data_IF_687635562850
#
_entry.id   IF_687635562850
#
_cell.length_a   1.000
_cell.length_b   1.000
_cell.length_c   1.000
_cell.angle_alpha   90.00
_cell.angle_beta   90.00
_cell.angle_gamma   90.00
#
_symmetry.space_group_name_H-M   'P 1'
#
loop_
_entity.id
_entity.type
_entity.pdbx_description
1 polymer ?
#
# COMPACT_ATOMS: atom_id res chain seq x y z
N UNK A 1 21.71 -18.30 11.66
CA UNK A 1 21.75 -17.74 10.58
C UNK A 1 23.04 -17.92 10.14
N UNK A 2 23.23 -17.67 8.49
CA UNK A 2 24.59 -16.89 8.42
C UNK A 2 25.01 -15.55 8.62
N UNK A 3 26.59 -15.54 9.43
CA UNK A 3 27.05 -14.02 9.12
C UNK A 3 26.99 -13.25 8.11
N UNK A 4 26.54 -14.26 6.81
CA UNK A 4 26.17 -12.93 5.42
C UNK A 4 24.91 -13.02 5.06
N UNK A 5 24.36 -11.80 4.70
CA UNK A 5 23.17 -11.91 4.37
C UNK A 5 22.99 -11.42 3.38
N UNK A 6 22.27 -12.01 1.89
CA UNK A 6 22.28 -11.14 0.58
C UNK A 6 20.96 -10.68 0.76
N UNK A 7 21.05 -9.55 -0.19
CA UNK A 7 20.36 -8.12 -0.21
C UNK A 7 20.18 -7.89 -1.68
N UNK A 8 18.87 -7.55 -2.03
CA UNK A 8 18.91 -7.14 -3.57
C UNK A 8 18.89 -6.08 -3.48
N UNK A 9 19.88 -4.94 -3.98
CA UNK A 9 20.02 -3.23 -3.68
C UNK A 9 19.63 -2.60 -5.52
N UNK A 10 19.23 -1.24 -5.01
CA UNK A 10 18.80 -0.13 -5.87
C UNK A 10 19.91 0.78 -5.67
N UNK A 11 21.07 0.58 -6.94
CA UNK A 11 22.20 1.66 -6.72
C UNK A 11 21.98 3.26 -6.94
N UNK A 12 21.26 2.93 -8.18
CA UNK A 12 20.80 4.16 -8.38
C UNK A 12 19.26 4.45 -9.24
N UNK A 13 18.76 5.42 -9.91
CA UNK A 13 17.42 5.14 -10.52
C UNK A 13 18.01 4.44 -11.76
N UNK A 14 16.73 3.83 -12.50
CA UNK A 14 17.04 3.01 -13.70
C UNK A 14 18.45 2.19 -13.63
N UNK A 15 18.88 1.95 -12.94
CA UNK A 15 20.51 0.99 -12.50
C UNK A 15 19.62 -0.16 -12.45
N UNK A 16 20.17 -1.72 -12.82
CA UNK A 16 19.63 -2.78 -12.38
C UNK A 16 19.94 -3.17 -11.16
N UNK A 17 19.35 -4.42 -10.15
CA UNK A 17 19.01 -4.00 -9.55
C UNK A 17 20.48 -5.39 -9.05
N UNK A 18 21.25 -4.89 -7.90
CA UNK A 18 22.25 -5.91 -7.79
C UNK A 18 21.93 -6.85 -6.41
N UNK A 19 22.90 -7.93 -6.59
CA UNK A 19 22.52 -8.66 -5.09
C UNK A 19 24.13 -8.23 -4.47
N UNK A 20 23.95 -8.01 -3.11
CA UNK A 20 24.69 -7.46 -2.36
C UNK A 20 25.08 -8.77 -0.87
N UNK A 21 26.61 -8.40 -0.61
CA UNK A 21 26.21 -9.12 0.66
C UNK A 21 26.44 -8.13 1.85
N UNK A 22 25.59 -8.48 3.07
CA UNK A 22 25.73 -7.82 4.37
C UNK A 22 26.21 -8.43 5.22
N UNK A 23 26.81 -7.84 6.45
CA UNK A 23 27.16 -8.19 8.23
C UNK A 23 26.56 -8.52 8.52
N UNK A 24 25.88 -9.51 9.03
CA UNK A 24 24.83 -9.31 10.19
C UNK A 24 24.76 -8.25 11.52
N UNK A 25 24.00 -7.44 11.50
CA UNK A 25 24.19 -6.28 12.50
C UNK A 25 24.32 -6.56 13.74
N UNK A 26 24.93 -5.50 14.78
CA UNK A 26 24.79 -5.94 15.81
C UNK A 26 23.62 -5.21 16.69
N UNK A 27 22.84 -6.37 17.33
CA UNK A 27 21.74 -5.56 18.03
C UNK A 27 22.04 -4.94 19.28
N UNK A 28 21.44 -3.29 18.80
CA UNK A 28 21.55 -2.71 20.50
C UNK A 28 20.02 -3.31 21.23
N UNK A 29 19.92 -2.85 22.59
CA UNK A 29 18.85 -2.98 23.51
C UNK A 29 17.42 -2.40 22.85
N UNK A 30 16.55 -3.77 22.71
CA UNK A 30 15.52 -3.50 21.99
C UNK A 30 15.35 -3.50 20.51
N UNK A 31 16.67 -3.75 19.66
CA UNK A 31 16.54 -4.12 18.74
C UNK A 31 16.08 -5.31 18.18
N UNK A 32 15.58 -5.89 17.13
CA UNK A 32 15.19 -7.37 16.60
C UNK A 32 16.26 -7.65 14.88
N UNK A 33 16.20 -8.78 14.90
CA UNK A 33 16.81 -9.56 13.81
C UNK A 33 15.26 -10.04 13.02
N UNK A 34 15.03 -9.42 11.92
CA UNK A 34 13.83 -10.18 11.43
C UNK A 34 14.13 -11.58 10.41
N UNK A 35 14.21 -12.33 10.19
CA UNK A 35 14.29 -13.10 9.17
C UNK A 35 12.94 -13.38 7.81
N UNK A 36 13.32 -12.30 6.97
CA UNK A 36 12.25 -12.07 5.59
C UNK A 36 11.58 -13.38 5.58
N UNK A 37 10.62 -13.67 5.45
CA UNK A 37 9.65 -14.56 4.43
C UNK A 37 8.94 -14.35 3.56
N UNK A 38 8.08 -12.96 3.65
CA UNK A 38 7.77 -12.17 1.95
C UNK A 38 8.26 -11.07 2.36
N UNK A 39 8.35 -10.52 1.42
CA UNK A 39 8.43 -8.72 0.70
C UNK A 39 7.52 -8.93 -0.36
N UNK A 40 7.37 -7.40 -0.65
CA UNK A 40 6.51 -7.02 -1.87
C UNK A 40 7.66 -6.11 -2.86
N UNK A 41 7.23 -6.35 -4.46
CA UNK A 41 7.05 -5.17 -5.28
C UNK A 41 6.13 -4.82 -5.57
N UNK A 42 5.97 -3.09 -5.35
CA UNK A 42 4.44 -2.41 -5.41
C UNK A 42 5.13 -1.50 -6.73
N UNK A 43 3.78 -0.50 -6.90
CA UNK A 43 4.24 1.05 -7.72
C UNK A 43 4.79 1.56 -6.74
N UNK A 44 4.80 1.56 -5.65
CA UNK A 44 5.81 2.63 -4.88
C UNK A 44 7.54 1.98 -5.52
N UNK A 45 7.88 1.12 -5.51
CA UNK A 45 9.33 0.31 -5.87
C UNK A 45 9.40 0.76 -7.56
N UNK A 46 8.37 0.74 -8.23
CA UNK A 46 8.56 1.10 -9.76
C UNK A 46 8.69 2.60 -9.65
N UNK A 47 7.84 3.51 -8.77
CA UNK A 47 8.88 4.71 -8.91
C UNK A 47 9.99 5.35 -8.38
N UNK A 48 10.18 4.23 -7.29
CA UNK A 48 11.44 4.20 -6.63
C UNK A 48 12.75 4.37 -7.89
N UNK A 49 12.89 2.97 -8.88
CA UNK A 49 13.15 2.56 -9.96
C UNK A 49 13.30 3.64 -10.75
N UNK A 50 12.41 4.87 -11.13
CA UNK A 50 12.44 5.72 -11.63
C UNK A 50 12.79 7.30 -11.33
N UNK A 51 13.17 6.86 -10.01
CA UNK A 51 13.72 7.96 -9.29
C UNK A 51 12.81 9.52 -9.20
N UNK A 52 11.54 8.81 -9.28
CA UNK A 52 10.45 9.67 -9.07
C UNK A 52 10.19 10.77 -7.39
N UNK A 53 10.61 9.76 -6.46
CA UNK A 53 10.78 10.09 -4.90
C UNK A 53 12.05 11.14 -4.93
N UNK A 54 11.66 12.35 -4.28
CA UNK A 54 12.58 12.97 -4.09
C UNK A 54 13.38 12.75 -2.83
N UNK A 55 15.05 12.89 -2.64
CA UNK A 55 15.12 12.73 -1.09
C UNK A 55 15.80 10.76 -0.69
N UNK A 56 15.64 10.26 -1.95
CA UNK A 56 15.83 8.92 -1.39
C UNK A 56 17.57 8.48 -2.09
N UNK A 57 18.15 8.35 -0.77
CA UNK A 57 19.37 8.02 -0.32
C UNK A 57 20.07 7.12 -1.04
N UNK A 58 19.99 7.09 -2.53
CA UNK A 58 20.87 5.21 -3.36
C UNK A 58 21.93 5.31 -2.42
N UNK A 59 22.75 4.45 -2.74
CA UNK A 59 22.23 2.99 -2.86
C UNK A 59 20.76 3.00 -1.55
N UNK A 60 19.87 1.90 -2.05
CA UNK A 60 18.85 1.18 -0.74
C UNK A 60 18.53 -0.12 -0.91
N UNK A 61 18.16 -1.20 0.13
CA UNK A 61 17.29 -1.72 -0.42
C UNK A 61 15.84 -1.75 0.36
N UNK A 62 15.49 -1.95 -1.34
CA UNK A 62 14.37 -1.81 -1.25
C UNK A 62 12.90 -2.67 -0.32
N UNK A 63 11.45 -2.97 -0.58
CA UNK A 63 10.61 -3.51 -0.02
C UNK A 63 10.21 -3.05 1.13
N UNK A 64 9.73 -1.89 1.68
CA UNK A 64 9.53 -0.83 2.46
C UNK A 64 7.67 -2.15 3.06
N UNK A 65 7.24 -3.11 2.54
CA UNK A 65 6.22 -4.15 2.95
C UNK A 65 6.87 -5.54 3.26
N UNK A 66 7.39 -5.97 4.87
CA UNK A 66 7.42 -7.13 4.45
C UNK A 66 6.90 -7.79 6.53
N UNK A 67 7.08 -9.29 5.92
CA UNK A 67 6.98 -9.99 7.13
C UNK A 67 7.79 -11.16 7.45
N UNK A 68 8.12 -11.82 8.36
CA UNK A 68 8.86 -12.69 8.73
C UNK A 68 8.91 -13.71 10.22
N UNK A 69 9.63 -13.97 10.27
CA UNK A 69 10.25 -14.76 11.71
C UNK A 69 11.58 -14.05 12.36
N UNK A 70 10.99 -13.72 13.82
CA UNK A 70 12.14 -13.25 14.39
C UNK A 70 13.09 -13.83 14.94
N UNK A 71 14.31 -13.50 14.59
CA UNK A 71 15.49 -14.65 14.23
C UNK A 71 16.52 -14.51 15.62
N UNK A 72 16.27 -12.93 16.06
CA UNK A 72 16.87 -12.87 17.15
C UNK A 72 16.25 -11.29 17.59
N UNK A 73 16.35 -10.95 18.84
CA UNK A 73 15.75 -10.48 19.72
C UNK A 73 16.84 -9.49 20.67
N UNK A 74 17.13 -8.58 20.82
CA UNK A 74 18.15 -8.13 22.12
C UNK A 74 17.45 -7.35 23.13
N UNK A 75 17.11 -8.14 24.42
CA UNK A 75 16.02 -7.33 25.27
C UNK A 75 14.36 -7.36 25.29
N UNK A 76 14.05 -6.98 26.31
CA UNK A 76 13.01 -6.72 26.06
C UNK A 76 12.13 -6.09 24.61
N UNK A 77 11.68 -6.66 24.00
CA UNK A 77 10.48 -6.40 22.69
C UNK A 77 8.88 -6.26 22.85
N UNK A 78 8.24 -5.21 22.85
CA UNK A 78 6.88 -5.28 22.72
C UNK A 78 6.46 -4.87 21.41
N UNK A 79 4.97 -5.71 20.60
CA UNK A 79 4.78 -5.26 20.13
C UNK A 79 3.77 -3.79 20.05
N UNK A 80 3.78 -3.31 19.13
CA UNK A 80 3.03 -1.86 19.43
C UNK A 80 1.42 -2.47 19.84
N UNK A 81 0.88 -3.35 19.92
CA UNK A 81 -0.39 -3.75 20.59
C UNK A 81 0.02 -3.95 21.99
N UNK A 82 1.41 -3.91 22.51
CA UNK A 82 1.73 -4.05 23.90
C UNK A 82 1.96 -5.60 24.36
N UNK A 83 1.56 -6.24 23.45
CA UNK A 83 1.94 -7.58 23.28
C UNK A 83 3.58 -7.69 23.93
N UNK A 84 4.43 -8.85 24.42
CA UNK A 84 5.69 -9.22 24.43
C UNK A 84 5.90 -10.09 23.48
N UNK A 85 6.73 -9.65 22.41
CA UNK A 85 7.61 -10.37 21.26
C UNK A 85 8.98 -11.34 21.66
N UNK A 86 9.02 -12.80 20.79
CA UNK A 86 10.19 -13.49 21.24
C UNK A 86 11.18 -13.88 20.01
N UNK A 87 12.05 -14.11 20.05
CA UNK A 87 12.56 -15.35 18.85
C UNK A 87 11.40 -16.11 18.47
N UNK A 88 11.71 -16.56 17.20
CA UNK A 88 10.42 -17.53 16.36
C UNK A 88 9.23 -16.73 16.34
N UNK A 89 8.52 -15.62 16.97
CA UNK A 89 7.63 -15.18 16.67
C UNK A 89 7.30 -14.95 14.89
N UNK A 90 6.24 -15.14 14.75
CA UNK A 90 5.88 -14.39 13.29
C UNK A 90 5.09 -13.24 13.40
N UNK A 91 5.82 -12.59 12.80
CA UNK A 91 5.34 -10.81 12.75
C UNK A 91 5.28 -10.05 11.60
N UNK A 92 4.98 -8.78 11.80
CA UNK A 92 5.38 -8.18 10.42
C UNK A 92 5.30 -6.15 10.98
N UNK A 93 5.76 -5.15 10.64
CA UNK A 93 5.93 -4.25 11.13
C UNK A 93 5.45 -3.02 10.25
N UNK A 94 5.26 -1.85 11.34
CA UNK A 94 4.64 -0.73 9.96
C UNK A 94 6.24 -0.08 9.50
N UNK A 95 5.45 0.59 8.38
CA UNK A 95 7.13 1.07 7.28
C UNK A 95 7.66 2.23 7.99
N UNK A 96 6.63 2.91 8.49
CA UNK A 96 7.29 4.33 9.33
C UNK A 96 8.28 3.69 10.34
N UNK A 97 8.93 3.66 11.03
CA UNK A 97 9.32 3.26 11.64
C UNK A 97 10.29 4.25 12.67
N UNK A 98 10.73 5.71 12.25
CA UNK A 98 11.12 6.84 13.13
C UNK A 98 10.52 7.80 12.87
N UNK A 99 9.80 8.65 13.77
CA UNK A 99 9.32 10.00 13.58
C UNK A 99 10.13 10.48 14.79
N UNK A 100 10.34 12.35 14.96
CA UNK A 100 10.90 12.64 15.85
C UNK A 100 9.72 12.93 17.69
N UNK A 101 8.96 12.71 17.07
CA UNK A 101 8.10 12.37 18.33
C UNK A 101 7.77 13.93 19.39
N UNK A 102 8.79 14.98 18.36
CA UNK A 102 8.32 16.55 19.05
C UNK A 102 8.22 17.78 18.43
N UNK A 103 8.01 17.77 16.83
CA UNK A 103 7.37 18.50 15.61
C UNK A 103 5.72 18.54 15.92
N UNK A 104 5.26 19.66 15.67
CA UNK A 104 3.57 20.03 15.29
C UNK A 104 2.75 18.57 14.47
N UNK A 105 3.24 17.99 13.64
CA UNK A 105 2.95 16.96 13.55
C UNK A 105 2.81 15.78 14.01
N UNK A 106 4.19 15.62 14.72
CA UNK A 106 3.92 14.64 15.71
C UNK A 106 2.60 14.48 17.07
N UNK A 107 3.17 16.07 17.36
CA UNK A 107 2.14 16.57 19.22
C UNK A 107 0.91 17.39 18.98
N UNK A 108 0.63 18.38 17.92
CA UNK A 108 -0.63 18.66 18.07
C UNK A 108 -1.19 17.98 17.03
N UNK A 109 -0.90 18.10 15.69
CA UNK A 109 -1.82 17.29 14.48
C UNK A 109 -1.75 15.86 14.60
N UNK A 110 -1.29 14.97 15.07
CA UNK A 110 -1.15 13.53 15.60
C UNK A 110 -1.06 12.85 13.71
N UNK A 111 -0.59 13.45 13.47
CA UNK A 111 -0.11 12.87 11.79
C UNK A 111 1.20 12.72 12.09
N UNK A 112 1.96 11.89 12.84
CA UNK A 112 3.72 11.58 12.65
C UNK A 112 4.09 11.10 11.28
N UNK A 113 2.91 10.61 10.42
CA UNK A 113 3.86 10.33 8.91
C UNK A 113 4.18 11.66 8.19
N UNK A 114 3.40 12.75 8.56
CA UNK A 114 3.89 13.73 8.39
C UNK A 114 4.92 14.77 8.79
N UNK A 115 6.08 14.27 9.45
CA UNK A 115 6.78 14.40 10.58
C UNK A 115 8.13 14.62 9.55
N UNK A 116 8.76 16.08 9.17
CA UNK A 116 9.18 15.80 8.35
C UNK A 116 10.94 14.88 8.11
N UNK A 117 11.27 15.01 9.83
CA UNK A 117 12.39 13.16 9.87
C UNK A 117 11.78 12.20 9.71
N UNK A 118 10.71 11.79 9.61
CA UNK A 118 10.28 10.54 9.33
C UNK A 118 11.10 9.55 8.84
N UNK A 119 11.54 8.34 9.25
CA UNK A 119 11.79 7.21 8.14
C UNK A 119 11.19 6.17 7.82
N UNK A 120 11.26 5.76 7.00
CA UNK A 120 10.78 4.92 5.97
C UNK A 120 11.49 3.06 5.79
N UNK A 121 11.30 2.11 6.21
CA UNK A 121 12.40 1.55 5.86
C UNK A 121 11.86 1.09 4.00
N UNK A 122 12.48 0.87 3.65
CA UNK A 122 13.04 0.13 2.38
C UNK A 122 12.98 1.45 0.96
N UNK A 123 13.03 2.99 1.89
CA UNK A 123 12.68 4.00 1.26
C UNK A 123 13.83 4.93 1.92
N UNK A 124 13.76 5.46 2.80
CA UNK A 124 14.52 6.41 3.65
C UNK A 124 15.88 6.29 4.09
N UNK A 125 16.67 5.03 4.17
CA UNK A 125 17.30 4.62 4.63
C UNK A 125 18.75 3.82 3.46
N UNK A 126 19.89 4.57 3.87
CA UNK A 126 20.84 4.46 2.98
C UNK A 126 21.19 2.28 2.86
N UNK A 127 21.41 1.79 1.97
CA UNK A 127 22.12 0.67 2.25
C UNK A 127 23.38 0.37 3.08
N UNK A 128 23.94 1.74 2.99
CA UNK A 128 25.12 2.00 3.24
C UNK A 128 25.26 1.88 5.10
N UNK A 129 23.93 2.21 5.68
CA UNK A 129 23.38 2.21 6.73
C UNK A 129 23.20 0.75 7.49
N UNK A 130 23.07 0.07 6.39
CA UNK A 130 22.95 -1.48 7.03
C UNK A 130 21.23 -1.72 6.35
N UNK A 131 20.45 -2.91 6.53
CA UNK A 131 19.20 -3.79 6.08
C UNK A 131 18.15 -3.29 6.89
N UNK A 132 18.05 -1.90 6.37
CA UNK A 132 16.58 -1.13 5.95
C UNK A 132 15.48 -1.44 4.86
N UNK A 133 15.54 -2.54 4.44
CA UNK A 133 14.53 -3.06 3.32
C UNK A 133 13.96 -4.70 3.38
N UNK A 134 12.97 -4.70 2.94
CA UNK A 134 12.53 -5.89 2.51
C UNK A 134 13.30 -6.89 1.80
N UNK A 135 13.71 -6.57 0.45
CA UNK A 135 14.39 -7.50 -0.78
C UNK A 135 15.52 -7.95 0.09
N UNK A 136 15.66 -8.64 1.27
CA UNK A 136 17.05 -9.23 1.84
C UNK A 136 16.21 -10.39 2.94
N UNK A 137 17.41 -11.16 2.86
CA UNK A 137 17.54 -12.35 3.50
C UNK A 137 16.76 -11.96 5.40
N UNK A 138 17.22 -10.85 5.40
CA UNK A 138 17.05 -10.24 7.10
C UNK A 138 16.60 -8.89 7.04
N UNK A 139 16.18 -8.19 7.82
CA UNK A 139 16.07 -7.16 8.01
C UNK A 139 16.02 -6.66 9.37
N UNK A 140 16.71 -5.42 9.79
CA UNK A 140 17.00 -4.84 10.74
C UNK A 140 16.28 -4.07 11.46
N UNK A 141 15.12 -4.41 12.65
CA UNK A 141 14.20 -3.78 13.13
C UNK A 141 14.88 -2.92 14.43
N UNK A 142 14.96 -1.73 14.05
CA UNK A 142 15.41 -0.83 14.77
C UNK A 142 15.06 -0.71 16.04
N UNK A 143 15.31 -0.31 17.66
CA UNK A 143 14.42 0.19 18.62
C UNK A 143 13.58 1.09 18.13
N UNK A 144 12.02 1.05 18.91
CA UNK A 144 10.85 1.53 18.95
C UNK A 144 10.18 1.51 17.66
N UNK A 145 10.78 0.26 16.69
CA UNK A 145 9.61 0.45 15.33
C UNK A 145 8.48 -0.58 15.91
N UNK A 146 7.65 -0.18 15.29
CA UNK A 146 6.17 -0.86 15.35
C UNK A 146 6.01 -1.83 14.80
N UNK A 147 5.95 -2.98 15.47
CA UNK A 147 6.20 -4.50 15.54
C UNK A 147 4.85 -4.96 15.77
N UNK A 148 4.25 -6.29 15.06
CA UNK A 148 2.80 -6.72 15.45
C UNK A 148 3.23 -8.08 15.37
N UNK A 149 2.55 -8.99 15.80
CA UNK A 149 2.37 -10.72 16.06
C UNK A 149 1.84 -10.74 14.77
N UNK A 150 2.01 -11.58 13.70
CA UNK A 150 1.18 -11.88 12.55
C UNK A 150 0.41 -13.09 12.89
N UNK A 151 -1.10 -13.00 12.80
CA UNK A 151 -1.94 -13.66 13.30
C UNK A 151 -1.74 -15.13 12.56
N UNK A 152 -2.39 -16.02 13.55
CA UNK A 152 -2.04 -17.38 12.96
C UNK A 152 -2.82 -17.94 11.68
N UNK A 153 -3.96 -17.25 11.44
CA UNK A 153 -4.57 -17.32 10.31
C UNK A 153 -4.25 -16.88 8.95
N UNK A 154 -3.08 -16.00 9.12
CA UNK A 154 -2.94 -15.26 8.11
C UNK A 154 -1.93 -15.26 7.87
N UNK A 155 -1.61 -16.10 6.34
CA UNK A 155 -0.44 -16.12 5.90
C UNK A 155 0.79 -15.57 5.29
N UNK A 156 2.05 -15.21 5.52
CA UNK A 156 2.82 -14.47 4.53
C UNK A 156 2.36 -14.11 3.39
N UNK A 157 1.96 -14.81 2.42
CA UNK A 157 1.44 -14.24 1.73
C UNK A 157 0.33 -13.48 1.20
N UNK A 158 -0.75 -13.82 1.72
CA UNK A 158 -2.37 -12.88 2.42
C UNK A 158 -1.73 -11.40 2.88
N UNK A 159 -0.77 -11.73 3.60
CA UNK A 159 -0.41 -10.38 4.63
C UNK A 159 0.13 -9.40 3.27
N UNK A 160 1.57 -9.83 2.76
CA UNK A 160 2.05 -9.67 1.89
C UNK A 160 0.93 -9.09 0.22
N UNK A 161 -0.48 -10.20 0.04
CA UNK A 161 -1.61 -9.58 -0.68
C UNK A 161 -1.97 -8.22 -0.46
N UNK A 162 -2.22 -8.04 0.52
CA UNK A 162 -3.07 -6.98 1.25
C UNK A 162 -1.28 -5.85 1.35
N UNK A 163 -0.62 -5.85 2.12
CA UNK A 163 0.75 -4.88 2.14
C UNK A 163 -0.23 -3.53 1.74
N UNK A 164 1.49 -3.26 1.06
CA UNK A 164 0.98 -1.25 1.50
C UNK A 164 -0.89 -1.18 1.09
N UNK A 165 -1.50 -1.66 -0.38
CA UNK A 165 -2.55 -1.16 -0.81
C UNK A 165 -3.54 -1.62 0.47
N UNK A 166 -3.00 -2.53 0.88
CA UNK A 166 -4.53 -2.80 2.05
C UNK A 166 -4.52 -1.73 2.83
N UNK A 167 -3.14 -1.04 4.14
CA UNK A 167 -2.79 0.28 4.51
C UNK A 167 -3.47 1.13 4.25
N UNK A 168 -3.41 1.58 2.98
CA UNK A 168 -3.93 2.45 2.46
C UNK A 168 -5.26 3.05 1.86
N UNK A 169 -6.02 1.14 1.79
CA UNK A 169 -7.24 1.47 1.71
C UNK A 169 -7.81 2.04 3.04
N UNK A 170 -7.66 1.29 4.23
CA UNK A 170 -8.11 1.10 5.24
C UNK A 170 -8.16 3.19 5.80
N UNK A 171 -7.02 3.74 5.23
CA UNK A 171 -6.78 5.05 5.28
C UNK A 171 -8.02 6.21 4.15
N UNK A 172 -8.00 5.51 3.47
CA UNK A 172 -8.80 5.63 2.02
C UNK A 172 -10.16 5.66 2.97
N UNK A 173 -10.73 4.35 3.35
CA UNK A 173 -12.22 4.40 3.72
C UNK A 173 -12.28 5.17 4.77
N UNK A 174 -11.72 5.79 5.78
CA UNK A 174 -11.95 6.40 7.02
C UNK A 174 -11.79 7.92 6.33
N UNK A 175 -10.89 8.57 5.38
CA UNK A 175 -11.21 9.82 4.57
C UNK A 175 -12.34 9.98 4.22
N UNK A 176 -12.93 8.66 3.26
CA UNK A 176 -13.83 8.50 2.88
C UNK A 176 -15.51 8.85 3.42
N UNK A 177 -15.45 8.53 5.13
CA UNK A 177 -16.34 8.66 6.19
C UNK A 177 -17.71 7.68 5.52
N UNK A 178 -16.97 6.32 5.04
CA UNK A 178 -18.30 5.60 4.21
C UNK A 178 -18.78 5.05 5.29
N UNK A 179 -20.53 4.88 5.00
CA UNK A 179 -21.60 4.60 5.69
C UNK A 179 -22.05 3.33 4.51
N UNK A 180 -23.14 2.24 5.52
CA UNK A 180 -23.69 1.39 5.30
C UNK A 180 -24.41 1.71 4.13
N UNK A 181 -24.88 1.32 2.80
CA UNK A 181 -25.53 1.70 2.07
C UNK A 181 -24.94 2.77 0.86
N UNK A 182 -23.95 2.98 1.18
CA UNK A 182 -23.19 4.31 0.38
C UNK A 182 -23.22 3.27 -1.08
N UNK A 183 -23.23 4.46 -1.95
CA UNK A 183 -22.76 3.41 -3.51
C UNK A 183 -21.39 4.26 -3.48
N UNK A 184 -20.54 3.23 -3.80
CA UNK A 184 -19.04 3.33 -4.18
C UNK A 184 -18.73 3.42 -5.61
N UNK A 185 -17.59 4.03 -6.34
CA UNK A 185 -17.08 4.01 -7.41
C UNK A 185 -15.70 4.43 -7.32
N UNK A 186 -14.85 3.17 -7.37
CA UNK A 186 -13.11 2.83 -7.38
C UNK A 186 -12.54 3.19 -8.72
N UNK A 187 -12.02 4.33 -8.79
CA UNK A 187 -11.21 4.53 -10.13
C UNK A 187 -9.87 3.79 -9.64
N UNK A 188 -9.28 2.90 -10.43
CA UNK A 188 -8.11 1.79 -10.48
C UNK A 188 -7.85 0.42 -10.13
N UNK A 189 -7.77 -0.59 -10.69
CA UNK A 189 -7.49 -1.95 -10.19
C UNK A 189 -5.87 -2.45 -9.97
N UNK A 190 -5.48 -1.52 -9.49
CA UNK A 190 -4.26 -1.94 -8.73
C UNK A 190 -4.05 -1.84 -7.32
N UNK A 191 -3.33 -2.72 -6.22
CA UNK A 191 -3.30 -3.39 -5.06
C UNK A 191 -3.88 -2.16 -3.97
N UNK A 192 -4.23 -1.04 -4.50
CA UNK A 192 -4.78 0.01 -3.42
C UNK A 192 -6.29 -0.15 -3.54
N UNK A 193 -7.01 0.31 -5.18
CA UNK A 193 -7.87 0.01 -5.52
C UNK A 193 -8.90 -1.30 -5.04
N UNK A 194 -8.47 -2.00 -5.32
CA UNK A 194 -8.94 -3.44 -5.30
C UNK A 194 -8.96 -3.99 -3.67
N UNK A 195 -8.10 -3.51 -2.68
CA UNK A 195 -8.03 -3.21 -1.39
C UNK A 195 -9.02 -2.53 -1.11
N UNK A 196 -9.35 -1.10 -1.81
CA UNK A 196 -10.36 -0.22 -1.23
C UNK A 196 -11.89 -1.32 -1.84
N UNK A 197 -12.01 -1.28 -2.84
CA UNK A 197 -12.88 -2.43 -3.34
C UNK A 197 -13.53 -3.54 -1.92
N UNK A 198 -12.69 -4.13 -1.90
CA UNK A 198 -12.58 -5.50 -0.76
C UNK A 198 -13.50 -4.51 0.58
N UNK A 199 -12.69 -3.73 1.38
CA UNK A 199 -13.08 -2.64 2.92
C UNK A 199 -14.72 -1.60 2.56
N UNK A 200 -14.93 -1.95 0.87
CA UNK A 200 -15.77 -0.74 1.07
C UNK A 200 -16.99 -2.10 1.10
N UNK A 201 -16.54 -3.13 0.34
CA UNK A 201 -17.81 -4.65 0.36
C UNK A 201 -18.04 -4.79 1.76
N UNK A 202 -16.89 -4.57 2.97
CA UNK A 202 -16.86 -4.87 3.90
C UNK A 202 -17.77 -4.22 5.01
N UNK A 203 -17.45 -3.09 4.64
CA UNK A 203 -17.79 -1.52 5.31
C UNK A 203 -19.19 -1.75 5.26
N UNK A 204 -19.93 -2.10 4.30
CA UNK A 204 -21.55 -2.27 3.73
C UNK A 204 -21.56 -1.61 2.74
N UNK A 205 -20.82 -0.51 1.78
CA UNK A 205 -21.17 -0.10 0.69
C UNK A 205 -22.71 -1.22 -0.27
N UNK A 206 -23.50 -0.62 -1.06
CA UNK A 206 -25.10 -1.53 -1.61
C UNK A 206 -23.75 -1.03 -3.11
N UNK A 207 -23.70 -0.77 -3.71
CA UNK A 207 -22.99 -0.68 -5.01
C UNK A 207 -21.64 -0.21 -5.20
N UNK A 208 -20.57 -1.65 -5.63
CA UNK A 208 -19.35 -0.75 -5.74
C UNK A 208 -18.99 -0.75 -7.36
N UNK A 209 -18.32 -0.17 -7.64
CA UNK A 209 -17.97 0.12 -9.36
C UNK A 209 -16.58 -0.23 -9.54
N UNK A 210 -16.28 -0.85 -10.27
CA UNK A 210 -14.69 -0.66 -10.55
C UNK A 210 -14.61 -0.31 -11.92
N UNK A 211 -13.47 1.24 -11.97
CA UNK A 211 -13.23 1.34 -13.27
C UNK A 211 -11.63 1.24 -13.60
N UNK A 212 -11.11 0.55 -14.34
CA UNK A 212 -9.64 -0.27 -14.68
C UNK A 212 -9.32 -0.86 -15.67
N UNK A 213 -8.15 -1.10 -15.66
CA UNK A 213 -7.56 -2.16 -16.53
C UNK A 213 -6.00 -2.95 -16.38
N UNK A 214 -5.52 -3.76 -16.30
CA UNK A 214 -6.38 -4.88 -17.93
C UNK A 214 -7.27 -5.81 -17.56
N UNK A 215 -8.29 -6.40 -18.21
CA UNK A 215 -9.36 -7.65 -17.34
C UNK A 215 -9.11 -8.41 -16.53
N UNK A 216 -8.08 -9.09 -16.41
CA UNK A 216 -7.73 -9.82 -15.57
C UNK A 216 -7.72 -9.14 -13.66
N UNK A 217 -7.43 -7.61 -13.70
CA UNK A 217 -7.72 -7.17 -13.01
C UNK A 217 -9.02 -6.69 -12.50
N UNK A 218 -9.86 -6.17 -13.14
CA UNK A 218 -11.15 -6.60 -13.43
C UNK A 218 -11.89 -7.51 -12.91
N UNK A 219 -11.54 -8.75 -13.38
CA UNK A 219 -12.15 -9.81 -13.09
C UNK A 219 -11.56 -10.24 -11.69
N UNK A 220 -10.34 -9.98 -11.02
CA UNK A 220 -10.06 -9.63 -9.58
C UNK A 220 -10.76 -8.89 -9.08
N UNK A 221 -11.41 -7.28 -9.26
CA UNK A 221 -12.02 -6.67 -8.46
C UNK A 221 -13.50 -6.98 -8.30
N UNK A 222 -14.32 -7.89 -9.58
CA UNK A 222 -15.40 -8.54 -8.66
C UNK A 222 -15.21 -9.40 -7.79
N UNK A 223 -14.24 -9.99 -7.67
CA UNK A 223 -14.24 -11.53 -6.83
C UNK A 223 -13.46 -10.82 -5.36
N UNK A 224 -12.89 -9.25 -5.49
CA UNK A 224 -12.99 -8.57 -4.57
C UNK A 224 -14.40 -7.77 -4.01
N UNK A 225 -15.39 -8.10 -4.72
CA UNK A 225 -16.31 -7.16 -3.85
C UNK A 225 -16.84 -6.40 -4.46
N UNK A 226 -16.36 -6.32 -6.45
CA UNK A 226 -16.84 -5.27 -7.12
C UNK A 226 -18.19 -5.54 -7.58
N UNK A 227 -19.39 -5.21 -8.01
CA UNK A 227 -21.09 -5.63 -8.29
C UNK A 227 -20.71 -5.18 -10.04
N UNK A 228 -19.75 -4.61 -10.08
CA UNK A 228 -19.60 -4.12 -11.82
C UNK A 228 -18.20 -3.44 -11.99
N UNK A 229 -17.43 -4.21 -13.18
CA UNK A 229 -16.24 -3.82 -13.35
C UNK A 229 -15.84 -3.39 -14.78
N UNK A 230 -15.87 -2.02 -14.89
CA UNK A 230 -15.56 -1.05 -16.44
C UNK A 230 -14.38 -1.10 -17.39
N UNK A 231 -14.08 -1.42 -18.07
CA UNK A 231 -13.10 -1.14 -18.58
C UNK A 231 -12.75 -0.15 -19.34
N UNK A 232 -11.65 0.79 -18.49
CA UNK A 232 -11.10 1.92 -18.82
C UNK A 232 -10.78 2.06 -20.15
N UNK A 233 -10.13 1.13 -20.97
CA UNK A 233 -9.10 1.22 -22.16
C UNK A 233 -10.21 1.01 -23.23
N UNK A 234 -11.43 0.44 -22.73
CA UNK A 234 -12.79 -0.11 -23.82
C UNK A 234 -13.90 0.97 -23.63
N UNK A 235 -14.14 2.07 -23.22
CA UNK A 235 -15.01 3.49 -22.70
C UNK A 235 -14.46 4.53 -22.69
N UNK A 236 -15.48 5.70 -23.12
CA UNK A 236 -15.10 6.62 -23.00
C UNK A 236 -16.01 7.38 -21.61
N UNK A 237 -15.26 8.58 -20.94
CA UNK A 237 -15.84 8.93 -19.68
C UNK A 237 -17.34 8.99 -19.50
N UNK A 238 -17.82 9.52 -20.50
CA UNK A 238 -19.23 9.96 -21.05
C UNK A 238 -20.19 8.59 -20.48
N UNK A 239 -19.44 7.72 -21.26
CA UNK A 239 -20.37 6.54 -20.87
C UNK A 239 -20.10 5.61 -19.99
N UNK A 240 -19.04 5.90 -19.18
CA UNK A 240 -18.86 5.46 -17.78
C UNK A 240 -20.04 6.65 -16.72
N UNK A 241 -19.59 7.58 -16.89
CA UNK A 241 -21.09 8.34 -16.17
C UNK A 241 -22.25 7.96 -16.06
N UNK A 242 -22.45 7.45 -17.66
CA UNK A 242 -23.97 7.18 -17.82
C UNK A 242 -24.17 5.73 -16.94
N UNK A 243 -23.21 4.99 -17.12
CA UNK A 243 -23.77 3.21 -16.60
C UNK A 243 -23.81 3.92 -14.68
N UNK A 244 -22.91 4.43 -14.44
CA UNK A 244 -22.69 4.71 -12.84
C UNK A 244 -23.78 5.53 -12.70
N UNK A 245 -24.38 6.36 -12.95
CA UNK A 245 -25.95 7.21 -13.17
C UNK A 245 -26.86 5.75 -12.95
N UNK A 246 -26.70 5.12 -14.46
CA UNK A 246 -27.76 3.68 -14.39
C UNK A 246 -28.48 3.32 -12.95
N UNK A 247 -26.89 2.76 -12.34
CA UNK A 247 -26.81 2.14 -11.17
C UNK A 247 -27.27 2.91 -9.90
N UNK A 248 -27.23 3.93 -9.83
CA UNK A 248 -27.18 5.07 -8.61
C UNK A 248 -28.11 6.31 -9.39
N UNK A 249 -29.67 5.83 -9.30
CA UNK A 249 -31.21 6.58 -9.04
C UNK A 249 -30.69 7.89 -10.47
N UNK A 250 -29.78 7.71 -11.57
CA UNK A 250 -29.77 8.91 -12.04
C UNK A 250 -28.82 10.10 -11.44
N UNK A 251 -28.19 9.52 -10.20
CA UNK A 251 -27.66 11.10 -9.32
C UNK A 251 -25.95 11.18 -9.95
N UNK A 252 -25.52 9.73 -9.39
CA UNK A 252 -24.01 9.55 -9.52
C UNK A 252 -23.51 8.62 -8.09
N UNK A 253 -22.21 8.07 -7.92
CA UNK A 253 -21.99 7.98 -6.22
C UNK A 253 -21.75 8.91 -5.10
N UNK A 254 -22.28 7.75 -4.06
CA UNK A 254 -22.30 8.80 -2.89
C UNK A 254 -20.39 8.65 -2.68
N UNK A 255 -20.09 7.76 -2.73
CA UNK A 255 -18.06 8.06 -3.03
C UNK A 255 -17.89 7.60 -4.08
N UNK A 256 -16.80 8.17 -4.29
CA UNK A 256 -15.40 8.13 -5.59
C UNK A 256 -14.41 8.10 -4.44
N UNK A 257 -13.61 7.12 -5.12
CA UNK A 257 -12.24 6.63 -4.51
C UNK A 257 -10.96 6.62 -5.86
N UNK A 258 -10.69 7.95 -5.79
CA UNK A 258 -9.44 8.01 -6.97
C UNK A 258 -8.10 7.13 -6.58
N UNK A 259 -8.13 5.93 -7.01
CA UNK A 259 -6.37 5.27 -6.55
C UNK A 259 -5.90 4.74 -8.41
N UNK A 260 -5.87 5.45 -9.23
CA UNK A 260 -5.15 5.29 -10.50
C UNK A 260 -4.10 5.89 -10.40
N UNK A 261 -3.98 6.97 -9.96
CA UNK A 261 -2.72 7.97 -9.88
C UNK A 261 -2.67 8.60 -11.51
N UNK A 262 -3.91 8.78 -12.00
CA UNK A 262 -3.57 9.43 -13.88
C UNK A 262 -4.61 11.03 -13.58
N UNK A 263 -3.82 11.78 -13.74
CA UNK A 263 -4.15 13.06 -13.79
C UNK A 263 -5.89 12.98 -14.68
N UNK A 264 -6.15 12.38 -15.97
CA UNK A 264 -7.45 12.54 -16.42
C UNK A 264 -8.69 11.64 -15.48
N UNK A 265 -8.18 10.89 -14.19
CA UNK A 265 -8.94 10.44 -13.13
C UNK A 265 -9.79 10.88 -12.22
N UNK A 266 -9.49 12.57 -12.28
CA UNK A 266 -9.35 13.34 -11.10
C UNK A 266 -11.01 14.12 -12.09
N UNK A 267 -10.60 14.53 -12.66
CA UNK A 267 -11.92 15.48 -13.63
C UNK A 267 -12.84 14.38 -13.55
N UNK A 268 -12.61 13.08 -14.20
CA UNK A 268 -13.78 11.97 -14.53
C UNK A 268 -14.41 12.10 -13.11
N UNK A 269 -13.99 11.80 -12.39
CA UNK A 269 -14.29 10.64 -10.59
C UNK A 269 -14.86 12.47 -9.79
N UNK A 270 -14.63 13.79 -10.28
CA UNK A 270 -15.51 14.23 -10.12
C UNK A 270 -16.87 14.33 -10.03
N UNK A 271 -17.39 14.14 -11.63
CA UNK A 271 -18.61 13.76 -12.63
C UNK A 271 -19.07 13.15 -11.59
N UNK A 272 -18.34 11.46 -11.74
CA UNK A 272 -18.95 10.53 -10.94
C UNK A 272 -19.71 10.81 -9.63
N UNK A 273 -19.36 11.33 -9.34
CA UNK A 273 -19.67 11.94 -7.61
C UNK A 273 -21.09 12.27 -7.74
N UNK A 274 -21.88 11.90 -7.11
CA UNK A 274 -23.23 12.88 -7.25
C UNK A 274 -23.27 14.14 -6.28
N UNK A 275 -24.44 14.96 -6.42
CA UNK A 275 -24.31 16.23 -5.86
C UNK A 275 -24.31 15.90 -4.46
N UNK A 276 -23.78 16.98 -3.45
CA UNK A 276 -23.19 16.35 -2.24
C UNK A 276 -22.11 15.25 -1.64
N UNK A 277 -22.16 14.70 -2.60
CA UNK A 277 -20.98 12.92 -2.75
C UNK A 277 -19.72 13.69 -1.84
N UNK A 278 -18.73 12.65 -1.85
CA UNK A 278 -17.08 12.30 -1.43
C UNK A 278 -16.45 12.03 -2.57
N UNK A 279 -15.20 12.24 -2.67
CA UNK A 279 -14.39 12.31 -3.28
C UNK A 279 -12.68 12.07 -2.82
N UNK A 280 -12.40 11.28 -2.58
CA UNK A 280 -10.79 11.12 -2.48
C UNK A 280 -9.81 10.31 -3.06
N UNK A 281 -8.73 11.79 -3.34
CA UNK A 281 -8.04 11.60 -3.94
C UNK A 281 -6.39 10.65 -3.16
N UNK A 282 -6.57 9.54 -3.91
CA UNK A 282 -5.25 8.78 -2.99
C UNK A 282 -4.32 8.06 -4.37
N UNK A 283 -4.33 7.73 -5.58
CA UNK A 283 -3.69 7.56 -6.50
C UNK A 283 -2.59 8.21 -6.67
N UNK A 284 -2.53 9.59 -6.34
CA UNK A 284 -1.51 10.72 -6.50
C UNK A 284 -0.49 10.44 -5.70
N UNK A 285 -0.04 9.29 -5.87
CA UNK A 285 1.26 9.33 -4.42
C UNK A 285 2.47 9.99 -5.11
N UNK A 286 2.61 10.20 -6.04
CA UNK A 286 3.74 11.45 -6.67
C UNK A 286 3.47 12.13 -7.82
N UNK A 287 3.93 12.84 -7.73
CA UNK A 287 3.53 13.94 -8.86
C UNK A 287 4.05 13.72 -10.27
N UNK A 288 2.12 13.69 -10.89
CA UNK A 288 2.54 12.96 -12.48
C UNK A 288 1.78 14.35 -13.15
N UNK A 289 1.78 15.67 -12.81
CA UNK A 289 1.46 16.91 -14.05
C UNK A 289 0.45 16.88 -13.44
N UNK A 290 -0.12 18.53 -13.75
CA UNK A 290 -1.67 19.27 -13.88
C UNK A 290 -2.86 18.37 -14.74
N UNK A 291 -3.66 18.24 -13.92
CA UNK A 291 -5.27 18.08 -14.58
C UNK A 291 -5.81 19.40 -14.70
N UNK A 292 -6.82 19.98 -15.46
CA UNK A 292 -7.96 20.75 -15.40
C UNK A 292 -9.47 20.40 -14.98
N UNK A 293 -9.60 21.63 -13.83
CA UNK A 293 -10.68 20.96 -12.91
C UNK A 293 -11.62 22.36 -13.30
N UNK A 294 -13.01 22.12 -13.58
CA UNK A 294 -14.08 22.90 -13.79
C UNK A 294 -14.88 23.24 -12.36
N UNK A 295 -14.33 24.28 -11.60
CA UNK A 295 -14.70 24.58 -9.97
C UNK A 295 -16.21 24.75 -9.63
N UNK A 296 -16.79 25.72 -10.73
CA UNK A 296 -18.22 25.85 -10.58
C UNK A 296 -19.35 24.77 -10.97
N UNK A 297 -18.46 24.01 -11.83
CA UNK A 297 -19.79 22.36 -12.29
C UNK A 297 -18.98 21.28 -11.50
N UNK A 298 -17.97 21.48 -10.99
CA UNK A 298 -17.79 20.06 -10.47
C UNK A 298 -17.61 19.64 -9.52
N UNK A 299 -17.55 21.31 -8.48
CA UNK A 299 -17.27 21.21 -7.22
C UNK A 299 -18.36 22.14 -6.42
N UNK A 300 -18.25 23.38 -6.79
CA UNK A 300 -19.10 24.39 -6.32
C UNK A 300 -20.90 23.99 -6.14
N UNK A 301 -21.14 23.77 -7.62
CA UNK A 301 -22.71 23.39 -7.87
C UNK A 301 -23.23 21.90 -7.00
N UNK A 302 -21.93 21.06 -6.58
CA UNK A 302 -22.07 19.81 -6.51
C UNK A 302 -22.07 20.05 -5.04
N UNK A 303 -22.21 21.12 -3.97
CA UNK A 303 -21.56 20.78 -3.16
C UNK A 303 -20.31 19.72 -2.30
N UNK A 304 -19.66 19.23 -3.34
CA UNK A 304 -18.87 18.30 -3.21
C UNK A 304 -17.68 17.99 -2.55
N UNK A 305 -17.47 16.99 -1.37
CA UNK A 305 -16.19 17.67 -0.06
C UNK A 305 -15.24 16.39 -0.85
N UNK A 306 -13.96 17.35 -1.09
CA UNK A 306 -13.06 16.90 -1.94
C UNK A 306 -11.87 16.06 -0.46
N UNK A 307 -10.69 15.33 -0.77
CA UNK A 307 -10.46 14.75 0.21
C UNK A 307 -9.27 14.11 0.07
N UNK A 308 -7.90 14.61 0.40
CA UNK A 308 -6.45 14.27 0.16
C UNK A 308 -6.35 12.90 1.07
N UNK A 309 -5.71 11.83 0.67
CA UNK A 309 -5.33 10.66 1.51
C UNK A 309 -3.71 10.62 0.63
N UNK A 310 -2.76 10.78 1.51
CA UNK A 310 -1.24 10.10 1.08
C UNK A 310 -0.68 9.75 2.61
N UNK A 311 -0.07 8.42 2.89
CA UNK A 311 0.52 7.89 3.58
C UNK A 311 -0.43 7.12 4.70
N UNK A 312 0.17 6.30 5.84
CA UNK A 312 -0.42 5.57 6.55
C UNK A 312 -0.20 5.57 7.98
N UNK A 313 -0.82 5.30 8.63
CA UNK A 313 -0.27 6.06 10.53
C UNK A 313 -0.48 4.47 10.62
N UNK A 314 -0.11 3.92 11.77
CA UNK A 314 0.16 3.02 13.10
C UNK A 314 -1.34 2.52 13.20
N UNK A 315 -2.12 3.46 13.46
CA UNK A 315 -3.52 2.95 13.92
C UNK A 315 -4.05 2.03 12.34
N UNK A 316 -3.75 2.62 11.41
CA UNK A 316 -4.34 1.98 9.63
C UNK A 316 -3.62 0.60 9.92
N UNK A 317 -2.01 0.19 10.20
CA UNK A 317 -1.42 -1.18 10.42
C UNK A 317 -2.66 -2.18 10.85
N UNK A 318 -2.82 -1.46 12.47
CA UNK A 318 -3.34 -2.45 13.31
C UNK A 318 -4.55 -2.96 12.68
N UNK A 319 -5.23 -1.93 11.97
CA UNK A 319 -6.83 -2.38 11.71
C UNK A 319 -6.44 -2.95 10.48
N UNK A 320 -5.46 -3.13 9.28
CA UNK A 320 -5.28 -4.18 8.60
C UNK A 320 -5.22 -5.12 8.76
N UNK A 321 -4.46 -5.64 9.42
CA UNK A 321 -4.17 -6.76 10.33
C UNK A 321 -5.41 -7.30 11.11
N UNK A 322 -6.13 -6.52 11.89
CA UNK A 322 -7.18 -6.91 12.61
C UNK A 322 -8.29 -7.13 10.79
N UNK A 323 -8.18 -6.76 9.77
CA UNK A 323 -9.31 -6.89 8.67
C UNK A 323 -9.12 -8.35 7.93
N UNK A 324 -7.52 -8.71 7.79
CA UNK A 324 -6.62 -10.09 7.44
C UNK A 324 -7.35 -10.62 8.04
N UNK A 325 -7.06 -11.03 9.64
CA UNK A 325 -7.21 -12.36 10.56
C UNK A 325 -8.71 -12.44 10.41
N UNK A 326 -9.69 -11.36 10.64
CA UNK A 326 -11.08 -11.99 10.61
C UNK A 326 -11.83 -12.19 9.15
N UNK A 327 -11.27 -11.58 7.81
CA UNK A 327 -11.38 -12.36 6.42
C UNK A 327 -10.50 -12.74 5.69
N UNK A 328 -9.56 -13.32 5.98
CA UNK A 328 -8.51 -14.06 5.07
C UNK A 328 -9.37 -15.09 4.35
N UNK A 329 -10.23 -15.91 4.94
CA UNK A 329 -11.37 -17.17 4.33
C UNK A 329 -12.07 -16.42 3.24
N UNK A 330 -12.40 -15.43 3.15
CA UNK A 330 -13.47 -14.53 2.29
C UNK A 330 -13.18 -13.58 1.45
N UNK A 331 -11.68 -13.11 1.15
CA UNK A 331 -10.88 -11.96 0.25
C UNK A 331 -9.64 -12.53 0.02
N UNK A 332 -10.06 -12.69 -1.27
CA UNK A 332 -9.04 -13.26 -2.20
C UNK A 332 -7.18 -12.37 -1.95
N UNK A 333 -6.95 -11.73 -0.78
CA UNK A 333 -5.70 -10.99 -0.90
C UNK A 333 -4.55 -11.85 -1.31
N UNK A 334 -3.97 -12.96 -1.58
CA UNK A 334 -3.41 -13.41 -2.50
C UNK A 334 -3.19 -13.40 -3.44
N UNK A 335 -4.14 -13.71 -4.27
CA UNK A 335 -4.04 -13.16 -5.49
C UNK A 335 -3.79 -11.78 -6.03
N UNK A 336 -4.12 -10.63 -4.83
CA UNK A 336 -3.83 -9.17 -5.04
C UNK A 336 -2.11 -9.37 -5.53
N UNK A 337 -1.57 -10.28 -4.23
CA UNK A 337 0.04 -10.43 -4.50
C UNK A 337 0.83 -10.76 -5.60
N UNK A 338 -0.22 -11.98 -6.51
CA UNK A 338 0.64 -12.25 -7.73
C UNK A 338 1.35 -13.15 -7.90
N UNK A 339 2.82 -13.13 -8.58
CA UNK A 339 3.75 -14.16 -8.95
C UNK A 339 4.84 -14.01 -7.76
N UNK A 340 5.57 -15.14 -7.48
CA UNK A 340 6.51 -14.95 -6.30
C UNK A 340 7.40 -14.82 -7.23
N UNK A 341 8.94 -13.85 -6.96
CA UNK A 341 10.58 -13.82 -7.39
C UNK A 341 11.31 -14.25 -6.58
N UNK A 342 12.07 -14.86 -6.83
CA UNK A 342 13.88 -14.81 -6.19
C UNK A 342 14.61 -13.55 -6.10
N UNK A 343 15.58 -13.20 -5.16
CA UNK A 343 16.04 -11.96 -4.83
C UNK A 343 16.75 -11.32 -6.66
N UNK A 344 17.06 -12.86 -7.37
CA UNK A 344 17.98 -11.94 -8.59
C UNK A 344 17.35 -12.32 -9.79
N UNK A 345 15.58 -12.23 -9.59
CA UNK A 345 14.92 -11.84 -10.46
C UNK A 345 13.88 -10.68 -10.04
N UNK A 346 14.39 -10.13 -9.04
CA UNK A 346 14.18 -8.62 -9.19
C UNK A 346 14.12 -7.37 -10.13
N UNK A 347 14.60 -7.43 -11.23
CA UNK A 347 14.70 -6.81 -12.19
C UNK A 347 13.42 -7.86 -13.14
N UNK A 348 13.19 -8.66 -13.02
CA UNK A 348 12.09 -9.04 -14.23
C UNK A 348 10.45 -8.82 -13.29
N UNK A 349 10.90 -8.79 -11.71
CA UNK A 349 9.78 -8.60 -11.41
C UNK A 349 9.27 -6.76 -11.56
N UNK A 350 10.30 -5.86 -11.45
CA UNK A 350 9.87 -4.24 -11.57
C UNK A 350 9.46 -4.60 -13.37
N UNK A 351 9.94 -4.79 -13.73
CA UNK A 351 9.63 -5.06 -15.42
C UNK A 351 7.98 -4.91 -15.53
N UNK A 352 7.48 -6.59 -14.99
CA UNK A 352 6.35 -7.09 -14.78
C UNK A 352 4.97 -5.93 -14.37
N UNK A 353 5.81 -5.86 -12.69
CA UNK A 353 5.01 -4.34 -12.22
C UNK A 353 4.28 -3.43 -13.04
N UNK A 354 5.57 -3.04 -13.60
CA UNK A 354 5.67 -1.95 -14.50
C UNK A 354 4.75 -1.83 -15.90
N UNK A 355 4.88 -3.34 -16.65
CA UNK A 355 3.90 -3.31 -17.38
C UNK A 355 2.57 -3.80 -17.15
N UNK A 356 2.07 -3.46 -16.10
CA UNK A 356 0.82 -4.05 -15.37
C UNK A 356 0.59 -5.14 -16.03
N UNK A 357 1.71 -6.44 -15.90
CA UNK A 357 1.47 -7.92 -16.14
C UNK A 357 0.92 -8.58 -14.59
N UNK A 358 1.34 -7.70 -13.96
CA UNK A 358 0.99 -8.65 -12.53
C UNK A 358 0.51 -7.43 -11.50
N UNK A 359 -0.34 -7.45 -10.26
CA UNK A 359 -0.90 -6.26 -9.34
C UNK A 359 0.86 -5.77 -8.56
N UNK A 360 1.15 -6.64 -8.47
CA UNK A 360 1.92 -6.58 -7.56
C UNK A 360 2.80 -7.76 -7.40
N UNK A 361 4.50 -7.80 -7.11
CA UNK A 361 4.88 -9.35 -6.52
C UNK A 361 4.95 -9.91 -5.57
N UNK A 362 4.96 -11.19 -4.99
CA UNK A 362 5.72 -11.24 -3.61
C UNK A 362 7.27 -11.65 -4.06
N UNK A 363 8.38 -11.59 -2.67
CA UNK A 363 9.64 -11.65 -2.89
C UNK A 363 9.71 -12.88 -1.91
N UNK A 364 10.20 -13.82 -2.17
CA UNK A 364 10.99 -14.56 -1.60
C UNK A 364 12.80 -14.52 -1.52
N UNK A 365 13.28 -14.32 -0.39
CA UNK A 365 15.06 -14.09 -0.40
C UNK A 365 15.31 -15.42 -0.18
N UNK A 366 15.00 -16.24 0.23
CA UNK A 366 15.39 -17.91 0.52
C UNK A 366 15.54 -18.70 -0.72
N UNK A 367 14.86 -18.18 -2.00
CA UNK A 367 14.60 -19.00 -3.26
C UNK A 367 16.31 -19.14 -4.08
#
# INVERSE_FOLDING_TARGET
MSDRILAAVMTAPRKPIEIQEFKRPDLPNGAALLRTARSEVCGTDVHLWHGRLAGVPYPIIPGHVSAGTLSAVRGPLRGIDGSDLHEGDRVAFFDVHRTCGRCRACTVHRTPTRCPSRRVYGITDSADEGLFGGWAQAIYLEPGVGVARLPDAVSFDDYIGGGCGLLTAVHILERAALRPGDSVVVQGTGAVGLSAIALARLGGASTIVAIGAPAERLDLAKRMGADEAIDVTATTPEARLDHVRSLTHGEGADVVLEAAGAPAAVPEGLDLARDGGRYVIAGHYTDVGETSINAHRQINRKHLEIRGCWGSEAGHFLRALSMLERYAARVPWREVGGRTYPLDKLNEALADAESMRITKALVDPWQ
#
